data_IF_170920035656
#
_entry.id   IF_170920035656
#
_cell.length_a   1.000
_cell.length_b   1.000
_cell.length_c   1.000
_cell.angle_alpha   90.00
_cell.angle_beta   90.00
_cell.angle_gamma   90.00
#
_symmetry.space_group_name_H-M   'P 1'
#
loop_
_entity.id
_entity.type
_entity.pdbx_description
1 polymer ?
#
# COMPACT_ATOMS: atom_id res chain seq x y z
N UNK A 1 -31.14 -8.78 -25.14
CA UNK A 1 -30.43 -8.83 -23.49
C UNK A 1 -31.65 -8.98 -22.84
N UNK A 2 -31.92 -9.51 -22.24
CA UNK A 2 -32.29 -9.84 -20.92
C UNK A 2 -32.40 -8.66 -19.92
N UNK A 3 -33.69 -8.24 -19.98
CA UNK A 3 -34.05 -7.09 -18.68
C UNK A 3 -33.65 -7.24 -17.65
N UNK A 4 -33.62 -8.69 -17.09
CA UNK A 4 -33.72 -9.28 -15.57
C UNK A 4 -32.04 -10.40 -15.89
N UNK A 5 -32.10 -10.96 -14.41
CA UNK A 5 -30.68 -11.53 -14.29
C UNK A 5 -29.09 -10.89 -14.81
N UNK A 6 -28.53 -11.34 -14.99
CA UNK A 6 -27.26 -10.63 -15.06
C UNK A 6 -27.03 -9.88 -16.14
N UNK A 7 -26.52 -8.14 -16.08
CA UNK A 7 -26.84 -8.07 -16.47
C UNK A 7 -25.61 -6.60 -16.45
N UNK A 8 -25.34 -5.28 -17.09
CA UNK A 8 -24.05 -4.75 -17.06
C UNK A 8 -23.75 -4.33 -16.07
N UNK A 9 -24.91 -3.62 -15.27
CA UNK A 9 -25.00 -3.00 -14.25
C UNK A 9 -25.46 -3.93 -13.30
N UNK A 10 -24.89 -5.24 -12.98
CA UNK A 10 -25.04 -6.49 -12.05
C UNK A 10 -25.96 -7.07 -12.12
N UNK A 11 -26.56 -7.88 -11.14
CA UNK A 11 -27.80 -8.40 -10.94
C UNK A 11 -28.66 -8.36 -10.64
N UNK A 12 -29.99 -8.32 -11.59
CA UNK A 12 -31.30 -7.71 -11.65
C UNK A 12 -32.75 -8.26 -11.12
N UNK A 13 -32.96 -8.62 -10.11
CA UNK A 13 -33.85 -9.58 -9.68
C UNK A 13 -35.29 -9.12 -10.70
N UNK A 14 -36.24 -9.94 -11.13
CA UNK A 14 -37.28 -10.39 -10.94
C UNK A 14 -38.32 -9.71 -10.75
N UNK A 15 -39.31 -8.35 -10.44
CA UNK A 15 -40.38 -8.47 -9.05
C UNK A 15 -40.91 -9.05 -9.59
N UNK A 16 -41.94 -9.34 -8.08
CA UNK A 16 -42.79 -10.68 -8.25
C UNK A 16 -44.08 -10.65 -8.90
N UNK A 17 -44.73 -9.30 -8.89
CA UNK A 17 -45.74 -9.00 -10.17
C UNK A 17 -45.31 -9.10 -11.68
N UNK A 18 -44.26 -8.95 -11.83
CA UNK A 18 -43.67 -9.61 -13.33
C UNK A 18 -43.50 -11.19 -13.41
N UNK A 19 -43.17 -12.09 -12.24
CA UNK A 19 -43.08 -13.09 -12.26
C UNK A 19 -44.67 -13.94 -12.50
N UNK A 20 -45.76 -12.90 -11.36
CA UNK A 20 -47.10 -13.26 -11.31
C UNK A 20 -47.78 -13.31 -12.83
N UNK A 21 -47.47 -12.16 -13.79
CA UNK A 21 -47.92 -12.01 -15.12
C UNK A 21 -47.45 -12.75 -16.29
N UNK A 22 -46.19 -12.87 -15.93
CA UNK A 22 -45.71 -14.04 -16.51
C UNK A 22 -46.47 -15.43 -16.10
N UNK A 23 -46.61 -15.97 -15.30
CA UNK A 23 -47.46 -16.94 -15.01
C UNK A 23 -48.68 -16.78 -15.36
N UNK A 24 -49.42 -15.98 -15.08
CA UNK A 24 -50.50 -16.22 -15.52
C UNK A 24 -50.73 -15.95 -16.84
N UNK A 25 -49.82 -15.48 -17.91
CA UNK A 25 -50.16 -15.36 -19.28
C UNK A 25 -49.38 -16.98 -19.81
N UNK A 26 -48.67 -17.59 -19.59
CA UNK A 26 -48.64 -19.33 -19.34
C UNK A 26 -49.54 -19.40 -19.12
N UNK A 27 -50.46 -19.81 -18.29
CA UNK A 27 -51.39 -20.56 -18.24
C UNK A 27 -52.42 -19.73 -18.96
N UNK A 28 -52.76 -18.57 -19.27
CA UNK A 28 -53.89 -18.35 -20.62
C UNK A 28 -53.40 -19.51 -21.57
N UNK A 29 -51.97 -19.35 -21.93
CA UNK A 29 -51.47 -20.19 -23.26
C UNK A 29 -52.00 -21.51 -22.72
N UNK A 30 -51.61 -21.92 -22.02
CA UNK A 30 -51.97 -23.28 -21.65
C UNK A 30 -53.67 -23.44 -21.81
N UNK A 31 -54.24 -23.39 -21.07
CA UNK A 31 -55.87 -23.23 -20.43
C UNK A 31 -57.09 -22.65 -21.63
N UNK A 32 -56.17 -21.04 -22.34
CA UNK A 32 -57.04 -20.84 -22.93
C UNK A 32 -57.50 -19.41 -22.26
N UNK A 33 -58.11 -18.03 -23.23
CA UNK A 33 -58.42 -17.19 -22.44
C UNK A 33 -59.35 -16.95 -21.57
N UNK A 34 -60.42 -17.93 -21.19
CA UNK A 34 -61.52 -17.93 -20.12
C UNK A 34 -60.97 -18.61 -18.96
N UNK A 35 -59.62 -18.83 -18.41
CA UNK A 35 -59.22 -19.40 -17.59
C UNK A 35 -59.40 -18.43 -16.39
N UNK A 36 -59.81 -18.92 -15.07
CA UNK A 36 -60.26 -17.92 -14.05
C UNK A 36 -58.76 -17.88 -13.00
N UNK A 37 -57.86 -17.32 -13.12
CA UNK A 37 -57.07 -16.52 -12.42
C UNK A 37 -56.85 -15.24 -11.15
N UNK A 38 -58.33 -15.25 -11.02
CA UNK A 38 -58.30 -14.43 -9.30
C UNK A 38 -57.57 -14.93 -8.02
N UNK A 39 -57.45 -13.72 -7.26
CA UNK A 39 -56.48 -14.12 -6.13
C UNK A 39 -57.06 -15.15 -5.10
N UNK A 40 -58.70 -15.34 -5.65
CA UNK A 40 -58.94 -16.46 -4.38
C UNK A 40 -59.50 -18.08 -5.45
N UNK A 41 -59.19 -18.13 -6.58
CA UNK A 41 -59.19 -19.07 -7.63
C UNK A 41 -58.16 -19.92 -7.07
N UNK A 42 -58.45 -20.95 -7.23
CA UNK A 42 -57.40 -22.44 -6.78
C UNK A 42 -55.74 -22.00 -7.94
N UNK A 43 -56.76 -21.77 -9.31
CA UNK A 43 -55.10 -21.62 -9.99
C UNK A 43 -54.71 -20.06 -9.83
N UNK A 44 -55.19 -19.17 -9.59
CA UNK A 44 -54.24 -18.04 -9.02
C UNK A 44 -53.79 -18.03 -7.67
N UNK A 45 -54.22 -18.62 -6.98
CA UNK A 45 -53.25 -18.85 -5.55
C UNK A 45 -52.58 -19.97 -5.94
N UNK A 46 -52.26 -20.82 -6.70
CA UNK A 46 -50.95 -21.65 -7.41
C UNK A 46 -49.99 -20.62 -7.88
N UNK A 47 -50.31 -19.89 -9.18
CA UNK A 47 -49.97 -18.70 -9.78
C UNK A 47 -49.10 -17.82 -8.10
N UNK A 48 -49.76 -17.68 -7.40
CA UNK A 48 -49.23 -16.84 -6.55
C UNK A 48 -48.28 -18.06 -5.85
N UNK A 49 -48.44 -19.03 -5.30
CA UNK A 49 -47.21 -19.69 -4.73
C UNK A 49 -46.13 -19.82 -5.40
N UNK A 50 -45.66 -20.07 -6.95
CA UNK A 50 -44.95 -20.17 -7.55
C UNK A 50 -44.47 -19.17 -7.53
N UNK A 51 -44.86 -17.63 -8.09
CA UNK A 51 -44.62 -16.52 -8.04
C UNK A 51 -43.10 -16.07 -6.88
N UNK A 52 -44.48 -16.45 -5.77
CA UNK A 52 -43.22 -16.24 -4.26
C UNK A 52 -42.39 -17.37 -4.39
N UNK A 53 -42.14 -18.68 -4.75
CA UNK A 53 -41.06 -19.47 -4.74
C UNK A 53 -39.90 -18.98 -5.86
N UNK A 54 -39.92 -18.56 -7.20
CA UNK A 54 -39.76 -18.03 -8.12
C UNK A 54 -38.90 -16.35 -7.59
N UNK A 55 -39.56 -16.02 -6.80
CA UNK A 55 -39.13 -14.98 -5.88
C UNK A 55 -38.10 -14.94 -5.12
N UNK A 56 -38.06 -16.23 -4.02
CA UNK A 56 -36.90 -16.52 -3.49
C UNK A 56 -35.88 -17.54 -4.18
N UNK A 57 -35.53 -18.26 -5.03
CA UNK A 57 -34.91 -18.24 -6.36
C UNK A 57 -34.11 -16.67 -6.76
N UNK A 58 -34.73 -16.46 -7.25
CA UNK A 58 -34.07 -14.61 -7.24
C UNK A 58 -33.30 -14.28 -6.41
N UNK A 59 -33.94 -14.46 -5.13
CA UNK A 59 -33.06 -14.24 -4.32
C UNK A 59 -31.58 -14.89 -3.83
N UNK A 60 -32.11 -16.05 -3.92
CA UNK A 60 -30.47 -17.04 -3.42
C UNK A 60 -29.97 -16.84 -4.73
N UNK A 61 -30.21 -16.64 -5.97
CA UNK A 61 -29.30 -16.57 -7.43
C UNK A 61 -28.61 -14.94 -6.88
N UNK A 62 -28.80 -14.10 -6.97
CA UNK A 62 -28.65 -12.85 -6.15
C UNK A 62 -27.35 -12.86 -5.06
N UNK A 63 -27.49 -13.54 -4.15
CA UNK A 63 -26.62 -13.57 -2.89
C UNK A 63 -25.88 -14.86 -3.64
N UNK A 64 -26.00 -15.25 -4.43
CA UNK A 64 -24.37 -16.97 -5.43
C UNK A 64 -23.98 -15.68 -6.05
N UNK A 65 -24.58 -14.44 -6.91
CA UNK A 65 -23.74 -13.88 -7.54
C UNK A 65 -23.09 -12.43 -6.72
N UNK A 66 -23.33 -12.31 -5.97
CA UNK A 66 -22.36 -11.30 -5.01
C UNK A 66 -21.55 -11.84 -4.16
N UNK A 67 -21.78 -13.40 -3.74
CA UNK A 67 -20.44 -14.13 -3.65
C UNK A 67 -19.68 -14.23 -4.31
N UNK A 68 -19.14 -13.63 -5.17
CA UNK A 68 -17.86 -13.51 -6.23
C UNK A 68 -17.27 -12.13 -6.05
N UNK A 69 -18.11 -11.72 -5.63
CA UNK A 69 -17.63 -9.75 -5.16
C UNK A 69 -16.36 -10.00 -3.56
N UNK A 70 -15.59 -9.62 -4.15
CA UNK A 70 -14.44 -9.24 -2.31
C UNK A 70 -15.57 -8.42 -1.31
N UNK A 71 -16.61 -7.39 -2.21
CA UNK A 71 -16.92 -6.47 -1.37
C UNK A 71 -18.05 -6.50 -1.67
N UNK A 72 -18.61 -7.88 -1.70
CA UNK A 72 -20.28 -8.55 -1.19
C UNK A 72 -20.10 -9.32 -0.21
N UNK A 73 -19.20 -10.18 -0.99
CA UNK A 73 -18.69 -11.69 0.18
C UNK A 73 -18.54 -11.44 1.52
N UNK A 74 -18.76 -12.23 2.43
CA UNK A 74 -18.90 -12.60 3.65
C UNK A 74 -18.22 -13.81 4.38
N UNK A 75 -17.84 -13.85 5.68
CA UNK A 75 -17.77 -15.26 6.29
C UNK A 75 -16.95 -15.87 5.23
N UNK A 76 -17.50 -17.39 5.09
CA UNK A 76 -16.63 -18.58 4.58
C UNK A 76 -16.98 -18.14 2.49
N UNK A 77 -17.27 -17.44 2.48
CA UNK A 77 -17.72 -17.14 0.63
C UNK A 77 -16.01 -15.69 0.58
N UNK A 78 -15.71 -15.33 1.72
CA UNK A 78 -14.70 -14.17 1.22
C UNK A 78 -13.36 -15.19 1.61
N UNK A 79 -13.43 -15.91 2.57
CA UNK A 79 -12.38 -16.78 2.67
C UNK A 79 -11.89 -17.86 1.79
N UNK A 80 -12.86 -18.28 0.72
CA UNK A 80 -12.72 -19.10 -0.99
C UNK A 80 -12.29 -18.03 -1.87
N UNK A 81 -12.90 -16.96 -1.58
CA UNK A 81 -12.08 -15.97 -2.54
C UNK A 81 -10.70 -15.69 -2.27
N UNK A 82 -10.48 -15.09 -0.39
CA UNK A 82 -8.99 -15.39 -0.17
C UNK A 82 -7.98 -16.65 -0.40
N UNK A 83 -8.76 -17.35 -0.21
CA UNK A 83 -8.00 -18.86 -0.71
C UNK A 83 -7.75 -18.93 -2.43
N UNK A 84 -8.38 -18.30 -3.03
CA UNK A 84 -8.20 -18.57 -4.51
C UNK A 84 -6.63 -17.20 -4.76
N UNK A 85 -6.64 -16.70 -4.04
CA UNK A 85 -5.45 -15.83 -3.98
C UNK A 85 -4.13 -16.51 -2.97
N UNK A 86 -4.44 -17.71 -2.37
CA UNK A 86 -3.47 -18.06 -1.77
C UNK A 86 -3.35 -17.11 -0.85
N UNK A 87 -4.61 -16.56 0.24
CA UNK A 87 -4.66 -16.17 1.51
C UNK A 87 -5.49 -17.02 2.96
N UNK A 88 -4.81 -16.75 3.55
CA UNK A 88 -5.68 -17.22 4.58
C UNK A 88 -6.46 -15.70 5.87
N UNK A 89 -7.38 -16.25 6.68
CA UNK A 89 -7.61 -15.46 7.61
C UNK A 89 -6.81 -15.55 8.66
N UNK A 90 -6.37 -14.50 9.10
CA UNK A 90 -5.53 -14.35 10.34
C UNK A 90 -6.79 -14.68 11.44
N UNK A 91 -6.35 -15.18 12.85
CA UNK A 91 -7.19 -15.41 14.10
C UNK A 91 -7.95 -14.62 14.58
N UNK A 92 -8.84 -14.11 15.37
CA UNK A 92 -9.67 -13.09 15.18
C UNK A 92 -9.88 -11.57 14.37
N UNK A 93 -9.36 -12.13 12.93
CA UNK A 93 -9.42 -10.78 11.94
C UNK A 93 -10.82 -11.15 11.71
N UNK A 94 -11.25 -9.85 11.40
CA UNK A 94 -13.00 -10.06 11.26
C UNK A 94 -13.29 -9.49 9.32
N UNK A 95 -14.01 -9.53 8.76
CA UNK A 95 -14.65 -9.60 7.19
C UNK A 95 -14.19 -8.28 6.77
N UNK A 96 -14.05 -6.98 7.49
CA UNK A 96 -13.54 -5.76 6.92
C UNK A 96 -12.20 -5.83 6.67
N UNK A 97 -11.44 -6.45 7.79
CA UNK A 97 -9.92 -6.35 7.70
C UNK A 97 -9.50 -7.12 6.65
N UNK A 98 -10.03 -8.22 6.84
CA UNK A 98 -9.36 -9.60 6.14
C UNK A 98 -9.91 -8.54 4.17
N UNK A 99 -11.36 -8.10 3.84
CA UNK A 99 -11.64 -7.70 2.95
C UNK A 99 -11.01 -6.82 2.30
N UNK A 100 -9.86 -5.50 3.27
CA UNK A 100 -9.09 -4.98 2.63
C UNK A 100 -7.86 -5.47 2.71
N UNK A 101 -7.91 -6.41 3.45
CA UNK A 101 -5.97 -6.85 3.49
C UNK A 101 -6.23 -7.82 1.65
N UNK A 102 -7.28 -8.18 1.06
CA UNK A 102 -7.49 -9.51 0.21
C UNK A 102 -7.39 -8.34 -1.15
N UNK A 103 -8.23 -7.07 -0.72
CA UNK A 103 -8.40 -6.43 -1.86
C UNK A 103 -6.79 -5.56 -2.22
N UNK A 104 -5.91 -5.04 -1.01
CA UNK A 104 -4.80 -4.60 -1.39
C UNK A 104 -4.05 -5.03 -1.25
N UNK A 105 -3.72 -6.91 -1.35
CA UNK A 105 -2.53 -7.19 -1.75
C UNK A 105 -2.57 -8.23 -3.42
N UNK A 106 -4.23 -7.96 -3.34
CA UNK A 106 -4.13 -8.26 -5.42
C UNK A 106 -2.98 -7.07 -6.27
N UNK A 107 -3.07 -5.75 -5.74
CA UNK A 107 -2.31 -4.85 -6.46
C UNK A 107 -0.55 -5.12 -6.34
N UNK A 108 -0.42 -5.95 -5.20
CA UNK A 108 0.87 -5.73 -4.40
C UNK A 108 1.96 -6.89 -4.95
N UNK A 109 1.66 -7.73 -6.13
CA UNK A 109 2.78 -8.60 -6.06
C UNK A 109 3.73 -7.84 -7.43
N UNK A 110 3.77 -7.09 -8.12
CA UNK A 110 3.97 -6.13 -8.95
C UNK A 110 4.99 -4.86 -8.90
N UNK A 111 4.38 -3.94 -7.86
CA UNK A 111 4.89 -2.53 -7.45
C UNK A 111 5.96 -2.75 -6.21
N UNK A 112 6.45 -1.84 -6.74
CA UNK A 112 7.83 -1.85 -5.85
C UNK A 112 7.38 -1.20 -4.74
N UNK A 113 6.93 0.14 -4.46
CA UNK A 113 5.72 0.50 -3.34
C UNK A 113 5.20 -0.65 -2.13
N UNK A 114 4.59 -1.72 -3.03
CA UNK A 114 4.36 -2.64 -2.24
C UNK A 114 4.74 -3.68 -1.55
N UNK A 115 6.01 -3.88 -2.05
CA UNK A 115 6.89 -5.31 -1.75
C UNK A 115 8.21 -4.14 -0.67
N UNK A 116 8.16 -2.49 -0.76
CA UNK A 116 8.60 -2.11 0.76
C UNK A 116 7.37 -2.13 1.86
N UNK A 117 6.57 -1.82 1.44
CA UNK A 117 5.36 -2.44 2.44
C UNK A 117 5.32 -3.37 3.45
N UNK A 118 5.39 -4.54 2.27
CA UNK A 118 5.68 -6.16 2.90
C UNK A 118 6.81 -6.11 3.93
N UNK A 119 7.72 -5.65 3.19
CA UNK A 119 9.32 -5.88 4.00
C UNK A 119 9.12 -4.93 5.79
N UNK A 120 8.25 -3.50 5.77
CA UNK A 120 8.01 -3.13 6.91
C UNK A 120 6.99 -3.40 7.87
N UNK A 121 6.20 -4.13 7.10
CA UNK A 121 5.49 -5.41 8.27
C UNK A 121 6.49 -6.54 8.99
N UNK A 122 7.27 -6.63 8.45
CA UNK A 122 7.83 -8.01 9.10
C UNK A 122 8.51 -7.32 10.78
N UNK A 123 8.27 -7.97 11.92
CA UNK A 123 8.78 -7.64 13.12
C UNK A 123 10.22 -6.98 13.04
N UNK A 124 10.57 -6.43 13.95
CA UNK A 124 11.98 -5.43 13.83
C UNK A 124 12.09 -4.84 12.90
N UNK A 125 11.64 -4.74 11.74
CA UNK A 125 11.83 -3.84 10.74
C UNK A 125 12.09 -2.19 11.02
N UNK A 126 13.00 -1.31 11.01
CA UNK A 126 12.71 -0.05 11.39
C UNK A 126 12.29 0.74 10.06
N UNK A 127 13.25 0.42 8.95
CA UNK A 127 13.52 1.15 7.68
C UNK A 127 13.39 0.23 6.70
N UNK A 128 13.05 0.82 5.29
CA UNK A 128 13.29 0.02 3.93
C UNK A 128 13.05 0.79 2.84
N UNK A 129 13.74 0.56 1.97
CA UNK A 129 13.43 1.25 0.63
C UNK A 129 14.00 0.36 -0.09
N UNK A 130 13.67 0.47 -1.53
CA UNK A 130 14.06 -0.21 -2.77
C UNK A 130 14.42 0.83 -4.12
N UNK A 131 15.64 0.14 -4.71
CA UNK A 131 16.03 0.65 -6.41
C UNK A 131 15.86 -0.15 -6.95
N UNK A 132 15.33 0.30 -8.10
CA UNK A 132 15.43 -0.57 -9.49
C UNK A 132 16.30 0.19 -10.33
N UNK A 133 17.24 -0.65 -10.72
CA UNK A 133 17.77 -0.65 -12.49
C UNK A 133 17.45 -1.38 -13.73
N UNK A 134 16.80 -0.89 -14.52
CA UNK A 134 15.97 -1.61 -15.44
C UNK A 134 16.95 -0.94 -16.97
N UNK A 135 17.78 -0.27 -17.06
CA UNK A 135 18.95 -0.23 -17.96
C UNK A 135 19.57 -1.19 -18.12
N UNK A 136 20.50 -1.30 -19.54
CA UNK A 136 21.36 -2.49 -19.62
C UNK A 136 22.38 -2.04 -19.22
N UNK A 137 22.25 -0.97 -18.68
CA UNK A 137 24.11 -0.70 -17.39
C UNK A 137 24.18 -1.02 -16.35
N UNK A 138 25.39 -0.32 -15.69
CA UNK A 138 25.38 -0.59 -14.21
C UNK A 138 25.29 0.88 -14.12
N UNK A 139 24.62 1.50 -13.34
CA UNK A 139 23.84 2.92 -12.55
C UNK A 139 25.29 3.32 -11.57
N UNK A 140 25.05 4.40 -12.02
CA UNK A 140 25.99 5.79 -10.79
C UNK A 140 26.59 5.00 -9.76
N UNK A 141 25.58 4.55 -9.48
CA UNK A 141 25.68 3.92 -7.79
C UNK A 141 25.98 2.83 -7.92
N UNK A 142 26.63 2.16 -8.81
CA UNK A 142 27.38 0.62 -9.16
C UNK A 142 26.42 -0.56 -8.44
N UNK A 143 24.77 -0.22 -9.40
CA UNK A 143 23.76 -1.18 -9.58
C UNK A 143 23.96 -1.85 -10.71
N UNK A 144 23.70 -3.16 -10.50
CA UNK A 144 23.86 -3.85 -12.04
C UNK A 144 22.77 -4.01 -12.73
N UNK A 145 22.85 -4.25 -14.34
CA UNK A 145 21.90 -4.02 -15.27
C UNK A 145 21.07 -4.84 -14.77
N UNK A 146 19.58 -4.30 -14.87
CA UNK A 146 17.91 -5.41 -14.60
C UNK A 146 18.35 -5.73 -12.96
N UNK A 147 18.47 -5.09 -11.89
CA UNK A 147 18.68 -5.74 -10.72
C UNK A 147 17.97 -5.17 -9.93
N UNK A 148 17.26 -5.52 -8.36
CA UNK A 148 16.39 -5.05 -7.77
C UNK A 148 17.27 -4.74 -6.27
N UNK A 149 17.93 -3.83 -5.81
CA UNK A 149 18.21 -3.59 -4.47
C UNK A 149 17.41 -2.86 -3.23
N UNK A 150 16.91 -4.12 -2.06
CA UNK A 150 16.34 -3.51 -1.02
C UNK A 150 17.21 -3.29 -0.08
N UNK A 151 17.30 -2.38 0.33
CA UNK A 151 17.42 -1.89 1.32
C UNK A 151 17.13 -2.04 2.59
N UNK A 152 17.38 -2.49 3.80
CA UNK A 152 16.55 -2.58 5.00
C UNK A 152 16.99 -2.64 6.30
N UNK A 153 16.68 -2.08 7.40
CA UNK A 153 16.77 -2.31 8.96
C UNK A 153 16.20 -2.92 9.81
N UNK A 154 17.22 -3.45 10.59
CA UNK A 154 16.05 -3.77 11.35
C UNK A 154 15.48 -5.65 11.00
N UNK A 155 14.85 -6.32 11.89
CA UNK A 155 14.41 -7.56 11.49
C UNK A 155 15.78 -8.83 11.24
N UNK A 156 14.45 -9.85 11.03
CA UNK A 156 15.76 -11.10 10.96
C UNK A 156 16.09 -11.04 9.50
N UNK A 157 17.37 -11.63 9.47
CA UNK A 157 17.64 -12.03 8.27
C UNK A 157 17.52 -13.05 7.33
N UNK A 158 16.67 -13.88 7.83
CA UNK A 158 16.24 -15.13 7.30
C UNK A 158 14.70 -14.64 7.20
N UNK A 159 13.72 -14.12 7.85
CA UNK A 159 12.62 -13.16 7.16
C UNK A 159 12.47 -12.58 6.64
N UNK A 160 13.62 -11.60 6.20
CA UNK A 160 13.78 -10.59 5.47
C UNK A 160 14.06 -11.43 4.25
N UNK A 161 15.38 -12.37 4.24
CA UNK A 161 15.29 -12.74 2.52
C UNK A 161 14.34 -13.62 1.95
N UNK A 162 13.62 -14.78 3.01
CA UNK A 162 12.54 -15.10 2.56
C UNK A 162 11.08 -14.27 1.78
N UNK A 163 10.89 -13.28 2.36
CA UNK A 163 10.19 -12.09 1.82
C UNK A 163 10.11 -11.89 0.81
N UNK A 164 11.36 -10.89 0.75
CA UNK A 164 12.15 -10.46 -0.74
C UNK A 164 12.33 -11.72 -1.72
N UNK A 165 12.50 -13.10 -1.49
CA UNK A 165 12.22 -13.83 -2.69
C UNK A 165 10.90 -14.45 -3.13
N UNK A 166 10.09 -14.21 -1.71
CA UNK A 166 8.55 -14.19 -2.67
C UNK A 166 8.22 -13.23 -3.08
N UNK A 167 9.05 -11.94 -3.10
CA UNK A 167 8.40 -11.12 -3.91
C UNK A 167 9.31 -11.02 -5.50
N UNK A 168 10.44 -11.62 -5.85
CA UNK A 168 11.34 -11.51 -6.83
C UNK A 168 10.60 -12.09 -8.17
N UNK A 169 10.77 -11.81 -8.67
CA UNK A 169 10.49 -11.79 -10.54
C UNK A 169 11.07 -12.46 -11.05
N UNK A 170 11.07 -13.55 -11.29
CA UNK A 170 11.84 -14.12 -12.07
C UNK A 170 12.85 -13.70 -13.22
N UNK A 171 14.33 -13.73 -12.97
CA UNK A 171 15.12 -12.81 -14.13
C UNK A 171 15.62 -11.69 -13.97
N UNK A 172 14.71 -11.14 -13.43
CA UNK A 172 15.50 -9.64 -12.52
C UNK A 172 16.71 -9.81 -11.03
N UNK A 173 17.60 -9.61 -11.31
CA UNK A 173 18.77 -9.69 -10.49
C UNK A 173 18.32 -9.27 -8.93
N UNK A 174 18.87 -10.05 -7.52
CA UNK A 174 18.71 -9.12 -6.52
C UNK A 174 20.54 -8.46 -6.69
N UNK A 175 20.59 -7.27 -5.65
CA UNK A 175 21.69 -6.66 -5.30
C UNK A 175 21.72 -6.25 -3.98
N UNK A 176 23.22 -6.74 -3.06
CA UNK A 176 23.15 -6.19 -1.55
C UNK A 176 24.52 -6.45 -0.95
N UNK A 177 24.74 -6.21 -0.24
CA UNK A 177 26.13 -6.47 0.88
C UNK A 177 25.63 -7.66 1.89
N UNK A 178 24.48 -8.34 2.03
CA UNK A 178 24.22 -9.39 2.59
C UNK A 178 23.32 -10.19 1.66
N UNK A 179 23.87 -11.56 2.30
CA UNK A 179 23.49 -12.55 1.01
C UNK A 179 22.84 -14.08 2.24
N UNK A 180 21.56 -14.51 1.97
CA UNK A 180 21.01 -15.18 2.96
C UNK A 180 20.45 -16.41 1.65
N UNK A 181 20.88 -17.95 2.46
CA UNK A 181 20.54 -18.46 2.01
C UNK A 181 19.08 -19.16 2.12
N UNK A 182 18.24 -19.37 0.90
CA UNK A 182 16.51 -19.34 1.03
C UNK A 182 16.40 -20.43 0.46
N UNK A 183 15.70 -21.63 1.03
CA UNK A 183 15.27 -22.66 0.68
C UNK A 183 14.13 -22.76 0.44
N UNK A 184 13.54 -22.51 -1.35
CA UNK A 184 12.35 -22.73 -1.80
C UNK A 184 11.97 -23.93 -2.46
N UNK A 185 11.01 -24.65 -2.86
CA UNK A 185 10.56 -25.69 -3.53
C UNK A 185 11.77 -27.00 -3.48
N UNK A 186 12.37 -27.24 -2.47
CA UNK A 186 13.60 -27.69 -2.72
C UNK A 186 14.87 -27.45 -2.95
N UNK A 187 15.19 -26.35 -3.78
CA UNK A 187 16.02 -25.58 -3.55
C UNK A 187 16.75 -24.46 -3.06
N UNK A 188 17.47 -24.47 -3.07
CA UNK A 188 19.05 -23.52 -2.15
C UNK A 188 18.84 -22.55 -3.21
N UNK A 189 18.42 -21.04 -2.99
CA UNK A 189 18.24 -20.03 -3.53
C UNK A 189 19.26 -18.77 -3.04
N UNK A 190 20.31 -18.03 -3.23
CA UNK A 190 20.83 -16.96 -2.53
C UNK A 190 20.15 -15.39 -2.98
N UNK A 191 19.73 -14.40 -1.58
CA UNK A 191 18.99 -13.90 -1.78
C UNK A 191 19.79 -12.61 -1.43
N UNK A 192 19.96 -11.30 -2.04
CA UNK A 192 20.87 -10.68 -1.70
C UNK A 192 19.94 -9.57 -1.61
N UNK A 193 20.38 -8.76 -0.31
CA UNK A 193 19.94 -7.87 -0.08
C UNK A 193 20.63 -6.09 0.40
N UNK A 194 20.31 -5.16 0.79
CA UNK A 194 21.33 -3.91 1.34
C UNK A 194 21.03 -3.84 3.13
N UNK A 195 22.16 -4.05 4.05
CA UNK A 195 22.05 -3.78 5.03
C UNK A 195 22.91 -2.26 5.43
N UNK A 196 22.36 -1.05 4.89
CA UNK A 196 22.80 -0.28 5.35
C UNK A 196 23.36 0.88 6.40
N UNK A 197 24.55 1.19 5.96
CA UNK A 197 25.18 2.20 6.95
C UNK A 197 24.77 3.21 7.43
N UNK A 198 24.32 3.62 8.47
CA UNK A 198 23.99 5.22 8.75
C UNK A 198 25.03 5.96 8.87
N UNK A 199 24.86 7.11 7.48
CA UNK A 199 25.34 8.11 8.01
C UNK A 199 25.30 9.07 8.59
N UNK A 200 25.53 9.63 9.88
CA UNK A 200 25.15 10.81 10.68
C UNK A 200 25.62 12.29 9.83
N UNK A 201 24.40 13.24 9.35
CA UNK A 201 24.53 14.26 9.25
C UNK A 201 24.28 15.69 10.12
N UNK A 202 25.59 16.80 10.02
CA UNK A 202 25.57 17.64 10.97
C UNK A 202 25.00 18.50 9.85
N UNK A 203 23.83 19.26 10.85
CA UNK A 203 23.70 20.57 10.14
C UNK A 203 23.38 21.77 11.32
N UNK A 204 23.93 22.63 11.05
CA UNK A 204 23.60 24.16 12.08
C UNK A 204 23.22 25.36 10.87
N UNK A 205 22.23 25.77 11.60
CA UNK A 205 21.70 26.96 11.18
C UNK A 205 21.65 27.99 11.77
N UNK A 206 22.05 29.15 11.61
CA UNK A 206 21.63 30.33 11.96
C UNK A 206 20.53 31.30 11.17
N UNK A 207 19.34 31.35 12.03
CA UNK A 207 18.05 31.98 11.69
C UNK A 207 17.90 33.13 12.38
N UNK A 208 17.14 34.22 11.96
CA UNK A 208 16.54 35.64 12.25
C UNK A 208 14.95 35.22 12.43
N UNK A 209 14.57 35.67 13.67
CA UNK A 209 12.94 36.02 14.09
C UNK A 209 12.46 36.94 13.19
N UNK A 210 11.89 36.66 12.15
CA UNK A 210 10.75 37.48 11.29
C UNK A 210 9.11 38.10 12.13
N UNK A 211 9.29 39.08 12.67
CA UNK A 211 8.22 39.70 13.27
C UNK A 211 7.11 39.26 11.98
N UNK A 212 5.78 38.46 12.03
CA UNK A 212 5.43 37.96 11.08
C UNK A 212 3.70 39.17 11.69
N UNK A 213 2.90 39.57 10.17
CA UNK A 213 1.98 40.38 10.85
C UNK A 213 1.05 39.90 11.75
N UNK A 214 0.90 38.64 11.99
CA UNK A 214 -0.29 37.93 13.02
C UNK A 214 0.45 38.46 14.74
N UNK A 215 1.71 39.36 15.08
CA UNK A 215 2.20 38.85 16.47
C UNK A 215 2.41 37.38 17.04
N UNK A 216 2.54 36.66 16.31
CA UNK A 216 2.77 34.94 16.37
C UNK A 216 4.32 35.15 17.15
N UNK A 217 4.65 34.44 18.15
CA UNK A 217 5.86 33.88 18.76
C UNK A 217 6.72 33.63 17.87
N UNK A 218 7.95 33.76 17.31
CA UNK A 218 8.85 32.64 16.50
C UNK A 218 8.79 31.10 16.86
N UNK A 219 9.38 30.24 16.08
CA UNK A 219 9.28 28.81 16.88
C UNK A 219 10.41 28.91 17.99
N UNK A 220 10.42 27.72 18.36
CA UNK A 220 11.39 27.64 19.48
C UNK A 220 12.72 27.02 18.51
N UNK A 221 13.68 26.75 19.27
CA UNK A 221 14.71 26.09 18.25
C UNK A 221 14.38 24.55 18.48
N UNK A 222 14.08 23.55 19.45
CA UNK A 222 13.79 22.60 19.96
C UNK A 222 12.30 22.02 18.21
N UNK A 223 11.38 23.18 17.81
CA UNK A 223 10.44 22.81 17.27
C UNK A 223 11.20 23.28 15.60
N UNK A 224 12.27 23.85 15.50
CA UNK A 224 12.99 23.68 14.29
C UNK A 224 13.75 22.57 13.81
N UNK A 225 14.19 22.24 15.21
CA UNK A 225 15.26 20.81 14.99
C UNK A 225 14.11 19.69 14.78
N UNK A 226 13.15 19.80 15.51
CA UNK A 226 11.71 18.45 15.50
C UNK A 226 11.71 18.35 14.12
N UNK A 227 11.08 19.43 13.72
CA UNK A 227 10.86 19.45 12.07
C UNK A 227 11.54 19.39 10.61
N UNK A 228 13.47 19.52 11.05
CA UNK A 228 14.42 19.16 10.40
C UNK A 228 14.24 17.36 10.66
N UNK A 229 14.43 17.19 11.57
CA UNK A 229 14.33 15.57 11.59
C UNK A 229 13.19 14.70 11.23
N UNK A 230 11.99 15.50 11.62
CA UNK A 230 10.84 14.93 11.08
C UNK A 230 10.79 14.65 9.70
N UNK A 231 11.60 15.65 8.98
CA UNK A 231 11.12 15.89 7.43
C UNK A 231 11.99 14.83 6.91
N UNK A 232 13.11 14.54 7.25
CA UNK A 232 14.45 13.73 6.71
C UNK A 232 14.43 12.65 7.12
N UNK A 233 13.47 12.29 8.18
CA UNK A 233 13.80 10.49 9.02
C UNK A 233 12.86 9.71 8.73
N UNK A 234 11.33 10.76 7.81
CA UNK A 234 10.18 10.08 7.56
C UNK A 234 9.95 8.91 6.02
N UNK A 235 9.43 8.14 5.89
CA UNK A 235 8.75 7.74 4.92
C UNK A 235 9.43 8.52 3.32
N UNK A 236 9.16 9.82 3.37
CA UNK A 236 9.48 10.82 2.57
C UNK A 236 10.65 11.35 2.51
N UNK A 237 11.52 10.60 3.12
CA UNK A 237 13.46 11.34 3.78
C UNK A 237 14.00 10.77 2.59
N UNK A 238 15.62 10.79 2.66
CA UNK A 238 16.20 10.50 1.62
C UNK A 238 16.45 8.91 1.54
N UNK A 239 16.71 8.53 0.45
CA UNK A 239 16.62 7.40 0.64
C UNK A 239 18.48 7.13 0.26
N UNK A 240 18.90 5.55 0.55
CA UNK A 240 19.91 4.92 0.77
C UNK A 240 20.50 5.35 -1.29
N UNK A 241 21.82 6.19 -1.15
CA UNK A 241 22.41 6.75 -2.55
C UNK A 241 21.59 7.54 -2.92
N UNK A 242 21.17 8.69 -1.82
CA UNK A 242 20.55 9.72 -2.37
C UNK A 242 21.61 10.80 -2.20
N UNK A 243 21.69 12.08 -2.85
CA UNK A 243 22.72 13.13 -2.52
C UNK A 243 21.76 13.93 -2.03
N UNK A 244 22.53 14.33 -0.88
CA UNK A 244 21.61 15.44 0.01
C UNK A 244 22.32 17.18 -0.08
N UNK A 245 21.53 17.79 -0.41
CA UNK A 245 21.66 19.05 -0.93
C UNK A 245 21.28 20.56 0.15
N UNK A 246 22.13 21.20 0.61
CA UNK A 246 22.04 21.88 1.66
C UNK A 246 21.17 22.79 0.90
N UNK A 247 20.62 23.25 -0.38
CA UNK A 247 19.16 24.22 -0.84
C UNK A 247 18.17 23.70 -0.05
N UNK A 248 18.03 22.02 -0.33
CA UNK A 248 17.08 21.08 0.69
C UNK A 248 16.78 21.32 1.75
N UNK A 249 17.91 21.65 2.86
CA UNK A 249 17.83 21.45 4.25
C UNK A 249 17.30 23.08 4.33
N UNK A 250 18.06 24.10 3.87
CA UNK A 250 17.76 25.10 3.76
C UNK A 250 16.33 25.57 3.57
N UNK A 251 15.89 25.18 2.50
CA UNK A 251 14.56 25.15 1.87
C UNK A 251 13.29 24.89 2.89
N UNK A 252 13.79 23.61 3.93
CA UNK A 252 12.90 23.00 4.70
C UNK A 252 13.21 24.17 5.95
N UNK A 253 13.94 24.45 6.42
CA UNK A 253 13.78 25.04 7.85
C UNK A 253 13.33 26.16 7.54
N UNK A 254 13.44 26.95 6.32
CA UNK A 254 12.66 28.34 6.13
C UNK A 254 11.34 28.38 5.62
N UNK A 255 10.93 26.90 5.56
CA UNK A 255 9.34 26.87 5.42
C UNK A 255 8.56 26.97 6.87
N UNK A 256 9.18 27.10 8.11
CA UNK A 256 8.55 27.44 8.86
C UNK A 256 7.98 29.07 8.95
N UNK A 257 7.31 28.85 9.89
CA UNK A 257 6.48 30.81 9.88
C UNK A 257 7.14 31.21 10.73
N UNK A 258 7.72 32.44 10.89
CA UNK A 258 8.38 33.48 11.25
C UNK A 258 10.02 33.17 11.64
N UNK A 259 10.47 32.38 10.83
CA UNK A 259 11.88 32.23 10.73
C UNK A 259 12.71 32.80 9.17
N UNK A 260 13.77 33.50 8.87
CA UNK A 260 14.34 33.76 7.86
C UNK A 260 15.62 32.90 8.15
N UNK A 261 15.98 32.49 7.47
CA UNK A 261 17.40 31.77 7.36
C UNK A 261 18.25 32.90 6.72
N UNK A 262 19.49 33.09 7.59
CA UNK A 262 20.65 33.62 7.47
C UNK A 262 21.96 32.96 7.27
N UNK A 263 21.70 31.86 7.43
CA UNK A 263 23.15 30.88 7.08
C UNK A 263 22.72 29.32 7.55
N UNK A 264 23.03 28.51 6.56
CA UNK A 264 23.23 26.82 6.91
C UNK A 264 24.54 26.02 6.41
N UNK A 265 24.93 25.44 7.09
CA UNK A 265 26.13 24.32 7.07
C UNK A 265 25.95 23.26 7.05
N UNK A 266 26.38 22.17 6.17
CA UNK A 266 26.16 20.81 6.22
C UNK A 266 27.49 20.48 6.08
N UNK A 267 27.94 18.87 6.90
CA UNK A 267 28.32 18.25 6.61
C UNK A 267 28.43 16.75 7.46
N UNK A 268 29.01 15.64 7.53
CA UNK A 268 29.13 14.25 7.67
C UNK A 268 29.70 14.24 9.13
N UNK A 269 29.14 13.76 9.84
CA UNK A 269 30.00 13.83 10.99
C UNK A 269 31.08 12.78 10.87
N UNK A 270 31.30 12.28 10.55
CA UNK A 270 32.72 11.33 9.64
C UNK A 270 34.13 11.95 9.64
N UNK A 271 32.92 13.65 8.62
CA UNK A 271 34.20 14.52 8.05
C UNK A 271 33.62 15.62 7.47
N UNK A 272 33.78 16.47 9.03
CA UNK A 272 33.97 17.98 8.99
C UNK A 272 33.58 19.04 8.42
N UNK A 273 33.47 18.79 6.88
CA UNK A 273 34.11 19.85 5.79
C UNK A 273 32.88 19.89 5.31
N UNK A 274 32.38 21.58 5.37
CA UNK A 274 31.30 22.32 5.15
C UNK A 274 31.03 21.87 3.19
N UNK A 275 30.15 21.15 3.28
CA UNK A 275 30.16 20.66 1.65
C UNK A 275 28.34 21.65 1.45
N UNK A 276 28.02 21.33 -0.06
CA UNK A 276 26.71 22.10 -0.81
C UNK A 276 26.17 21.17 -0.81
N UNK A 277 26.71 19.64 -0.73
CA UNK A 277 26.17 18.61 -1.45
C UNK A 277 26.82 17.53 -0.69
N UNK A 278 26.58 16.24 0.17
CA UNK A 278 26.86 15.07 0.33
C UNK A 278 26.46 13.91 -0.26
N UNK A 279 27.04 13.48 -0.89
CA UNK A 279 26.35 12.07 -1.79
C UNK A 279 27.18 10.92 -0.67
N UNK A 280 25.87 10.07 -0.73
CA UNK A 280 25.85 8.81 -0.38
C UNK A 280 25.71 7.85 -1.02
N UNK A 281 26.69 6.45 -1.09
CA UNK A 281 26.43 5.65 -1.50
C UNK A 281 25.21 4.47 -1.48
N UNK A 282 24.83 3.35 -2.68
CA UNK A 282 23.87 2.93 -1.90
C UNK A 282 23.99 1.89 -1.16
N UNK A 283 25.42 1.82 -0.22
CA UNK A 283 25.19 1.11 0.70
C UNK A 283 25.01 1.86 2.20
N UNK A 284 24.92 2.76 2.02
CA UNK A 284 24.82 4.12 3.05
C UNK A 284 23.63 4.54 3.46
N UNK A 285 23.02 5.20 4.26
CA UNK A 285 21.82 5.85 4.15
C UNK A 285 21.99 7.08 5.45
N UNK A 286 21.41 8.20 4.65
CA UNK A 286 21.75 9.81 5.27
C UNK A 286 20.93 9.46 6.87
N UNK A 287 21.19 9.93 7.89
CA UNK A 287 20.61 9.94 9.20
C UNK A 287 20.69 11.53 10.18
N UNK A 288 19.42 12.34 9.96
CA UNK A 288 19.15 13.30 10.86
C UNK A 288 18.79 13.15 12.34
N UNK A 289 19.58 12.89 13.17
CA UNK A 289 19.31 13.08 14.23
C UNK A 289 19.67 14.87 15.18
N UNK A 290 18.61 14.20 16.36
CA UNK A 290 18.01 16.26 17.07
C UNK A 290 19.70 16.53 17.56
N UNK A 291 20.70 15.73 18.17
CA UNK A 291 21.68 15.88 18.60
C UNK A 291 22.65 16.53 17.36
N UNK A 292 22.31 16.15 16.59
CA UNK A 292 23.26 16.92 15.06
C UNK A 292 22.86 18.08 14.51
N UNK A 293 21.89 18.55 14.92
CA UNK A 293 20.88 19.55 14.57
C UNK A 293 21.75 20.87 15.42
N UNK A 294 22.12 22.11 15.66
CA UNK A 294 22.25 22.69 15.73
C UNK A 294 21.85 24.04 15.17
N UNK A 295 21.00 24.80 16.11
CA UNK A 295 20.40 25.90 15.55
C UNK A 295 20.12 27.22 16.29
N UNK A 296 20.37 28.52 15.82
CA UNK A 296 20.54 29.43 16.59
C UNK A 296 20.07 30.34 16.15
N UNK A 297 19.43 31.70 16.87
CA UNK A 297 18.85 32.60 16.53
C UNK A 297 20.04 33.69 16.90
N UNK A 298 19.87 34.56 15.56
CA UNK A 298 21.36 35.76 14.87
C UNK A 298 20.27 36.51 14.98
N UNK A 299 20.79 38.00 15.72
CA UNK A 299 20.24 39.50 15.69
C UNK A 299 19.98 39.82 14.29
#
# INVERSE_FOLDING_TARGET
MSEYGVVPAGFRRKPLPVLLDELQDAAVAIFGPGVIQTAQSPLGQLNGLFAAMAGEFQEALEDVYQSFDVDQAETLRLDIIAKLRGMARIASEDDLGFRLRITNQAEANIKMTANVRRLREIAGVSWVTARENRTAEESDLGQPAHSVAYAVIGGDDDEVGTAIYQMSVPGAGLYGNTIIPVTADGYCQQVEFIRPADVPIVVIASVRAMAGNCNCAPPTVGAIVQHVVTTFSDECGYRNGDTIRLAEVRAEVGRLPGVEVVEVEMYRLDSPDVTAEIETSLFERAVFEAANIGVEYVE
#
